data_IF_558566516145
#
_entry.id   IF_558566516145
#
_cell.length_a   1.000
_cell.length_b   1.000
_cell.length_c   1.000
_cell.angle_alpha   90.00
_cell.angle_beta   90.00
_cell.angle_gamma   90.00
#
_symmetry.space_group_name_H-M   'P 1'
#
loop_
_entity.id
_entity.type
_entity.pdbx_description
1 polymer ?
#
# COMPACT_ATOMS: atom_id res chain seq x y z
N UNK A 1 -49.99 -21.38 22.81
CA UNK A 1 -48.90 -21.93 21.80
C UNK A 1 -48.44 -20.61 21.98
N UNK A 2 -47.29 -20.36 22.46
CA UNK A 2 -45.95 -19.35 22.43
C UNK A 2 -44.91 -19.99 21.26
N UNK A 3 -44.38 -18.82 20.37
CA UNK A 3 -43.53 -18.93 19.45
C UNK A 3 -42.10 -18.71 19.89
N UNK A 4 -41.66 -19.74 19.19
CA UNK A 4 -39.94 -19.68 19.52
C UNK A 4 -39.08 -18.36 19.04
N UNK A 5 -38.42 -18.08 19.87
CA UNK A 5 -37.66 -16.93 19.68
C UNK A 5 -36.48 -17.39 19.69
N UNK A 6 -35.57 -17.13 18.27
CA UNK A 6 -34.43 -17.90 17.86
C UNK A 6 -33.38 -16.84 18.33
N UNK A 7 -33.23 -17.14 19.86
CA UNK A 7 -32.04 -16.28 19.62
C UNK A 7 -30.39 -16.93 19.16
N UNK A 8 -30.20 -15.91 18.69
CA UNK A 8 -29.06 -16.67 17.38
C UNK A 8 -27.22 -16.38 18.28
N UNK A 9 -27.23 -17.81 19.39
CA UNK A 9 -26.03 -17.60 20.24
C UNK A 9 -24.87 -17.42 19.06
N UNK A 10 -24.44 -16.43 18.79
CA UNK A 10 -23.26 -16.18 18.03
C UNK A 10 -22.17 -17.11 19.30
N UNK A 11 -21.71 -18.23 18.61
CA UNK A 11 -20.47 -19.11 18.93
C UNK A 11 -18.82 -18.13 18.60
N UNK A 12 -18.98 -17.41 19.52
CA UNK A 12 -17.59 -16.74 19.22
C UNK A 12 -16.73 -17.74 19.27
N UNK A 13 -15.57 -17.48 17.32
CA UNK A 13 -14.92 -18.38 17.49
C UNK A 13 -13.52 -17.68 18.03
N UNK A 14 -12.98 -19.03 18.61
CA UNK A 14 -11.64 -18.71 19.48
C UNK A 14 -10.45 -18.43 18.46
N UNK A 15 -10.72 -17.46 17.42
CA UNK A 15 -9.57 -16.83 16.68
C UNK A 15 -9.14 -15.63 16.52
N UNK A 16 -10.56 -14.87 17.36
CA UNK A 16 -10.04 -13.52 17.69
C UNK A 16 -9.43 -12.47 18.66
N UNK A 17 -8.33 -13.74 19.43
CA UNK A 17 -7.43 -13.46 20.70
C UNK A 17 -6.53 -12.96 20.02
N UNK A 18 -5.77 -12.79 18.85
CA UNK A 18 -4.59 -12.91 18.10
C UNK A 18 -3.84 -11.82 17.63
N UNK A 19 -5.19 -10.50 17.35
CA UNK A 19 -4.68 -9.16 16.86
C UNK A 19 -5.13 -8.20 17.90
N UNK A 20 -4.26 -7.15 18.37
CA UNK A 20 -5.11 -5.96 19.40
C UNK A 20 -6.06 -5.53 18.98
N UNK A 21 -7.43 -4.57 19.01
CA UNK A 21 -8.50 -4.15 18.64
C UNK A 21 -7.79 -2.83 17.45
N UNK A 22 -7.67 -2.64 16.25
CA UNK A 22 -7.40 -1.92 15.67
C UNK A 22 -8.31 -0.25 15.74
N UNK A 23 -7.61 0.54 16.31
CA UNK A 23 -7.95 2.00 16.39
C UNK A 23 -7.50 3.06 15.45
N UNK A 24 -8.36 3.84 15.01
CA UNK A 24 -7.30 4.94 13.96
C UNK A 24 -6.03 5.34 14.12
N UNK A 25 -5.46 4.98 15.43
CA UNK A 25 -4.14 5.55 16.00
C UNK A 25 -3.63 4.20 16.44
N UNK A 26 -4.07 3.22 16.51
CA UNK A 26 -3.40 1.99 16.71
C UNK A 26 -3.75 0.69 16.02
N UNK A 27 -3.09 -0.19 15.50
CA UNK A 27 -3.15 -1.46 14.89
C UNK A 27 -2.05 -2.23 14.23
N UNK A 28 -2.38 -3.50 13.72
CA UNK A 28 -1.19 -4.22 13.02
C UNK A 28 -0.62 -3.62 12.43
N UNK A 29 -1.19 -2.45 11.26
CA UNK A 29 0.37 -1.73 10.38
C UNK A 29 0.90 -0.57 10.39
N UNK A 30 0.43 -0.01 11.86
CA UNK A 30 1.06 1.26 12.70
C UNK A 30 0.39 1.60 13.76
N UNK A 31 1.28 2.55 14.39
CA UNK A 31 0.85 2.95 15.45
C UNK A 31 1.17 5.14 15.30
N UNK A 32 -0.37 5.41 15.16
CA UNK A 32 0.02 6.89 14.76
C UNK A 32 1.02 7.94 16.04
N UNK A 33 1.18 7.39 17.43
CA UNK A 33 2.22 7.83 18.32
C UNK A 33 3.12 7.30 17.41
N UNK A 34 3.78 6.11 17.12
CA UNK A 34 5.09 5.62 16.28
C UNK A 34 5.74 6.73 15.45
N UNK A 35 4.30 7.01 14.39
CA UNK A 35 4.60 8.09 13.30
C UNK A 35 4.87 9.45 14.36
N UNK A 36 4.35 10.21 15.27
CA UNK A 36 4.13 11.60 15.68
C UNK A 36 5.04 11.58 16.25
N UNK A 37 5.43 10.48 17.41
CA UNK A 37 6.64 10.66 17.95
C UNK A 37 7.82 9.87 18.39
N UNK A 38 8.47 9.08 17.19
CA UNK A 38 9.08 8.35 16.84
C UNK A 38 9.08 7.05 17.95
N UNK A 39 10.52 6.84 17.67
CA UNK A 39 11.28 5.32 18.65
C UNK A 39 11.41 6.57 19.80
N UNK A 40 10.67 6.32 20.75
CA UNK A 40 10.98 7.19 22.25
C UNK A 40 12.10 6.50 23.03
N UNK A 41 13.19 6.73 23.01
CA UNK A 41 14.38 5.85 23.43
C UNK A 41 15.12 7.35 23.77
N UNK A 42 16.37 7.45 24.53
CA UNK A 42 17.05 8.51 24.78
C UNK A 42 17.80 8.82 23.96
N UNK A 43 17.83 8.47 22.61
CA UNK A 43 18.59 9.20 21.97
C UNK A 43 17.61 8.90 20.45
N UNK A 44 16.68 8.48 20.60
CA UNK A 44 15.62 8.96 19.38
C UNK A 44 15.70 7.34 18.20
N UNK A 45 15.77 7.89 17.29
CA UNK A 45 15.95 6.63 15.92
C UNK A 45 17.20 7.47 15.62
N UNK A 46 18.79 6.42 15.48
CA UNK A 46 20.06 6.83 14.73
C UNK A 46 19.48 5.52 13.54
N UNK A 47 19.52 6.13 12.53
CA UNK A 47 19.41 5.65 11.02
C UNK A 47 20.67 4.79 10.93
N UNK A 48 20.87 3.90 10.33
CA UNK A 48 22.46 3.97 9.58
C UNK A 48 22.64 4.41 8.44
N UNK A 49 23.60 4.97 8.04
CA UNK A 49 24.03 5.66 6.37
C UNK A 49 23.16 4.74 5.80
N UNK A 50 22.47 5.16 4.86
CA UNK A 50 21.86 4.65 3.79
C UNK A 50 22.60 5.09 2.88
N UNK A 51 23.16 4.65 1.91
CA UNK A 51 24.04 4.64 0.58
C UNK A 51 23.19 3.46 -0.41
N UNK A 52 23.04 4.20 -1.23
CA UNK A 52 22.73 3.27 -2.58
C UNK A 52 23.22 2.29 -3.02
N UNK A 53 24.95 2.31 -2.93
CA UNK A 53 25.40 1.30 -3.14
C UNK A 53 25.14 0.03 -1.98
N UNK A 54 25.08 0.62 -0.84
CA UNK A 54 24.83 -0.59 0.32
C UNK A 54 23.49 -0.95 0.31
N UNK A 55 22.36 -0.59 -0.30
CA UNK A 55 21.19 -0.97 -0.29
C UNK A 55 21.80 -2.52 -1.49
N UNK A 56 20.55 -3.89 -0.94
CA UNK A 56 20.51 -4.81 -1.86
C UNK A 56 19.47 -4.51 -3.22
N UNK A 57 20.08 -4.80 -4.05
CA UNK A 57 19.29 -4.57 -5.50
C UNK A 57 18.65 -5.91 -5.41
N UNK A 58 17.35 -6.33 -6.33
CA UNK A 58 16.71 -6.90 -6.61
C UNK A 58 16.74 -6.80 -7.69
N UNK A 59 16.37 -7.40 -8.97
CA UNK A 59 15.89 -7.34 -10.35
C UNK A 59 14.38 -7.20 -10.03
N UNK A 60 13.31 -6.64 -10.99
CA UNK A 60 11.94 -6.83 -11.20
C UNK A 60 11.31 -7.62 -11.31
N UNK A 61 12.23 -8.72 -11.65
CA UNK A 61 11.73 -10.16 -12.01
C UNK A 61 12.03 -11.08 -10.35
N UNK A 62 12.65 -10.70 -9.84
CA UNK A 62 12.64 -11.33 -8.44
C UNK A 62 11.71 -10.64 -7.66
N UNK A 63 11.57 -8.96 -7.73
CA UNK A 63 10.49 -8.48 -6.84
C UNK A 63 9.45 -9.30 -7.33
N UNK A 64 8.70 -9.33 -8.60
CA UNK A 64 7.78 -9.94 -9.05
C UNK A 64 7.26 -11.80 -8.75
N UNK A 65 8.75 -12.37 -8.19
CA UNK A 65 8.64 -13.47 -8.08
C UNK A 65 8.50 -13.74 -5.98
N UNK A 66 8.32 -12.56 -5.52
CA UNK A 66 8.29 -12.12 -4.29
C UNK A 66 6.56 -11.50 -3.99
N UNK A 67 6.70 -9.93 -3.22
CA UNK A 67 6.58 -9.02 -2.54
C UNK A 67 5.56 -8.84 -3.60
N UNK A 68 6.22 -8.54 -4.62
CA UNK A 68 5.26 -7.68 -5.74
C UNK A 68 4.56 -8.45 -6.68
N UNK A 69 4.35 -9.79 -6.59
CA UNK A 69 3.72 -11.07 -7.52
C UNK A 69 2.31 -10.28 -7.75
N UNK A 70 1.44 -9.33 -7.33
CA UNK A 70 0.64 -8.35 -7.43
C UNK A 70 0.54 -7.99 -8.43
N UNK A 71 1.68 -6.48 -8.56
CA UNK A 71 2.18 -5.95 -9.37
C UNK A 71 1.96 -6.34 -10.72
N UNK A 72 2.93 -7.58 -11.11
CA UNK A 72 3.25 -8.62 -12.24
C UNK A 72 1.87 -7.93 -13.47
N UNK A 73 0.95 -7.99 -13.52
CA UNK A 73 -0.24 -7.50 -14.62
C UNK A 73 -0.14 -6.43 -14.65
N UNK A 74 0.58 -5.01 -14.19
CA UNK A 74 0.33 -3.77 -14.18
C UNK A 74 1.83 -3.38 -15.29
N UNK A 75 3.07 -4.50 -15.32
CA UNK A 75 4.76 -4.02 -15.28
C UNK A 75 4.47 -3.22 -16.44
N UNK A 76 3.98 -3.42 -17.63
CA UNK A 76 3.86 -2.38 -19.02
C UNK A 76 3.95 -1.43 -18.73
N UNK A 77 2.64 -1.08 -17.93
CA UNK A 77 2.63 0.76 -17.22
C UNK A 77 3.72 1.23 -16.46
N UNK A 78 4.46 0.08 -15.51
CA UNK A 78 5.49 0.75 -14.98
C UNK A 78 6.46 0.65 -15.63
N UNK A 79 6.73 0.11 -16.87
CA UNK A 79 7.71 0.51 -18.06
C UNK A 79 7.61 1.25 -18.78
N UNK A 80 6.42 1.51 -19.22
CA UNK A 80 6.02 2.91 -19.96
C UNK A 80 6.33 4.18 -19.46
N UNK A 81 5.42 4.42 -18.34
CA UNK A 81 6.02 5.72 -17.56
C UNK A 81 7.30 5.52 -16.79
N UNK A 82 7.87 4.69 -16.35
CA UNK A 82 9.16 4.64 -15.85
C UNK A 82 10.19 5.47 -16.61
N UNK A 83 10.00 4.49 -18.07
CA UNK A 83 10.75 4.94 -19.07
C UNK A 83 10.76 6.88 -19.51
N UNK A 84 9.70 7.24 -19.54
CA UNK A 84 8.97 8.44 -19.84
C UNK A 84 9.22 9.54 -18.94
N UNK A 85 9.88 9.23 -17.51
CA UNK A 85 9.70 9.78 -16.64
C UNK A 85 11.59 9.60 -15.81
N UNK A 86 12.32 8.55 -16.64
CA UNK A 86 13.55 8.07 -16.14
C UNK A 86 13.59 7.60 -14.48
N UNK A 87 12.43 7.05 -14.06
CA UNK A 87 12.64 6.53 -13.20
C UNK A 87 12.22 4.82 -13.28
N UNK A 88 13.22 4.07 -12.26
CA UNK A 88 13.28 2.66 -12.38
C UNK A 88 12.02 1.99 -12.29
N UNK A 89 10.86 1.20 -13.44
CA UNK A 89 9.71 0.71 -13.06
C UNK A 89 9.42 -0.21 -11.90
N UNK A 90 11.03 -0.75 -11.18
CA UNK A 90 10.28 -1.31 -9.90
C UNK A 90 10.41 -0.81 -8.76
N UNK A 91 10.44 0.49 -9.11
CA UNK A 91 10.15 1.71 -7.47
C UNK A 91 8.73 2.13 -7.77
N UNK A 92 7.94 2.12 -9.24
CA UNK A 92 6.47 2.24 -9.39
C UNK A 92 5.92 0.82 -9.11
N UNK A 93 6.35 -0.19 -8.99
CA UNK A 93 5.93 -1.20 -8.97
C UNK A 93 5.73 -1.35 -7.22
N UNK A 94 7.05 -1.11 -6.64
CA UNK A 94 6.85 -0.96 -5.42
C UNK A 94 6.01 0.03 -4.54
N UNK A 95 5.73 1.72 -4.94
CA UNK A 95 4.97 2.03 -4.45
C UNK A 95 3.21 2.18 -4.75
N UNK A 96 2.80 1.08 -5.80
CA UNK A 96 1.86 0.43 -6.09
C UNK A 96 1.48 -0.72 -4.83
N UNK A 97 2.53 -1.23 -4.56
CA UNK A 97 2.51 -2.43 -3.68
C UNK A 97 1.66 -2.17 -2.42
N UNK A 98 3.14 -0.66 -2.08
CA UNK A 98 2.51 -0.23 -0.28
C UNK A 98 1.18 0.66 -0.53
N UNK A 99 0.64 1.40 -1.77
CA UNK A 99 -0.32 1.59 -1.79
C UNK A 99 -1.79 1.71 -2.10
N UNK A 100 -1.97 0.25 -2.62
CA UNK A 100 -3.00 -0.67 -3.08
C UNK A 100 -2.75 -2.36 -2.60
N UNK A 101 -1.61 -2.61 -2.39
CA UNK A 101 -1.36 -3.82 -2.48
C UNK A 101 -1.35 -4.31 -4.14
N UNK A 102 -1.47 -3.57 -5.34
CA UNK A 102 -1.36 -4.03 -6.32
C UNK A 102 -2.88 -4.16 -6.85
N UNK A 103 -3.46 -3.52 -6.33
CA UNK A 103 -5.28 -3.84 -6.69
C UNK A 103 -5.86 -2.62 -7.02
N UNK A 104 -5.92 -2.41 -8.04
CA UNK A 104 -6.26 -1.22 -8.71
C UNK A 104 -7.78 -0.84 -8.52
N UNK A 105 -8.66 -1.23 -8.47
CA UNK A 105 -9.97 -1.27 -7.76
C UNK A 105 -10.19 -0.90 -6.16
N UNK A 106 -9.04 -0.72 -5.82
CA UNK A 106 -9.23 -0.09 -4.15
C UNK A 106 -9.66 1.24 -3.87
N UNK A 107 -10.62 1.46 -3.45
CA UNK A 107 -11.43 2.54 -3.18
C UNK A 107 -11.56 3.23 -1.88
N UNK A 108 -10.70 4.61 -2.14
CA UNK A 108 -10.56 5.27 -1.03
C UNK A 108 -10.90 6.88 -0.83
N UNK A 109 -10.31 7.51 -0.48
CA UNK A 109 -10.48 9.20 -0.70
C UNK A 109 -9.62 9.86 -2.08
N UNK A 110 -8.21 8.54 -1.98
CA UNK A 110 -7.58 8.60 -3.55
C UNK A 110 -7.67 7.40 -4.36
N UNK A 111 -8.54 7.29 -5.03
CA UNK A 111 -8.82 5.83 -6.41
C UNK A 111 -7.19 5.54 -7.21
N UNK A 112 -7.81 4.26 -7.13
CA UNK A 112 -6.44 3.48 -7.95
C UNK A 112 -5.11 2.90 -7.26
N UNK A 113 -4.61 2.20 -8.47
CA UNK A 113 -3.30 1.76 -7.94
C UNK A 113 -2.47 2.04 -7.16
N UNK A 114 -2.14 3.94 -7.55
CA UNK A 114 -1.15 4.42 -7.02
C UNK A 114 -1.06 5.00 -5.99
N UNK A 115 -3.23 4.88 -5.79
CA UNK A 115 -3.39 5.96 -4.54
C UNK A 115 -3.05 7.27 -4.85
N UNK A 116 -3.66 8.45 -5.61
CA UNK A 116 -2.65 9.47 -5.97
C UNK A 116 -4.06 10.68 -6.01
N UNK A 117 -3.98 11.78 -5.71
CA UNK A 117 -4.90 13.12 -5.77
C UNK A 117 -5.37 13.12 -6.70
N UNK A 118 -6.72 13.32 -7.29
CA UNK A 118 -7.17 13.85 -8.91
C UNK A 118 -6.60 14.86 -9.33
N UNK A 119 -6.38 15.43 -8.23
CA UNK A 119 -5.75 16.74 -8.79
C UNK A 119 -4.35 16.60 -10.25
N UNK A 120 -3.41 15.23 -9.68
CA UNK A 120 -2.43 14.87 -10.47
C UNK A 120 -2.74 14.31 -11.38
N UNK A 121 -4.00 13.71 -11.92
CA UNK A 121 -4.05 13.40 -12.96
C UNK A 121 -4.23 14.09 -14.00
N UNK A 122 -4.02 13.31 -15.51
CA UNK A 122 -4.00 14.33 -16.48
C UNK A 122 -5.69 15.24 -16.27
N UNK A 123 -5.21 16.15 -16.89
CA UNK A 123 -6.63 17.29 -16.97
C UNK A 123 -7.15 17.38 -15.43
N UNK A 124 -6.17 17.19 -14.30
CA UNK A 124 -6.82 16.63 -12.65
C UNK A 124 -8.20 16.40 -12.30
N UNK A 125 -8.89 15.44 -13.04
CA UNK A 125 -10.16 14.65 -12.74
C UNK A 125 -9.08 13.08 -12.75
N UNK A 126 -9.88 12.68 -11.65
CA UNK A 126 -9.58 11.04 -11.47
C UNK A 126 -10.23 10.28 -12.94
N UNK A 127 -9.56 9.36 -13.12
CA UNK A 127 -10.06 8.81 -14.13
C UNK A 127 -9.60 6.85 -13.93
N UNK A 128 -10.33 6.04 -14.44
CA UNK A 128 -10.19 4.68 -14.58
C UNK A 128 -8.86 4.09 -15.28
N UNK A 129 -8.51 4.61 -15.80
CA UNK A 129 -7.23 4.40 -16.95
C UNK A 129 -6.06 4.31 -15.88
N UNK A 130 -5.59 3.30 -15.83
CA UNK A 130 -4.41 2.13 -15.55
C UNK A 130 -3.32 3.48 -15.51
N UNK A 131 -3.08 3.31 -16.94
CA UNK A 131 -1.87 4.79 -17.21
C UNK A 131 -1.97 5.65 -16.45
N UNK A 132 -3.37 6.52 -16.59
CA UNK A 132 -3.50 7.83 -16.40
C UNK A 132 -2.78 8.20 -14.42
N UNK A 133 -3.29 7.02 -14.10
CA UNK A 133 -2.91 6.62 -12.19
C UNK A 133 -1.69 6.24 -12.37
N UNK A 134 -0.96 5.89 -13.20
CA UNK A 134 0.48 5.69 -12.84
C UNK A 134 1.65 6.47 -13.36
N UNK A 135 0.85 6.98 -14.57
CA UNK A 135 1.13 8.44 -14.73
C UNK A 135 1.32 9.72 -13.56
N UNK A 136 -0.09 9.69 -12.85
CA UNK A 136 -0.47 10.74 -11.74
C UNK A 136 0.90 10.32 -10.85
N UNK A 137 0.68 9.40 -10.37
CA UNK A 137 1.86 8.55 -9.47
C UNK A 137 3.75 8.73 -9.85
N UNK A 138 3.93 9.38 -10.95
CA UNK A 138 5.72 9.53 -11.28
C UNK A 138 5.87 11.10 -11.35
N UNK A 139 4.53 11.65 -10.96
CA UNK A 139 4.94 13.46 -11.13
C UNK A 139 4.85 13.80 -9.78
#
# INVERSE_FOLDING_TARGET
>A
MPGIQYQLQYHKPLLASLFPSVTPSSGPNASEEWFNTGLATANGWEPPFLNFTALYHISRAQFYAGAGRACAQYDDCFQRTGDGHGIHPAILAFIAMQESSCNAPTGGQTPGLMQVSCANYPGGQCTNSLEDDVEAGAN
#
